data_IF_986349408054
#
_entry.id   IF_986349408054
#
_cell.length_a   1.000
_cell.length_b   1.000
_cell.length_c   1.000
_cell.angle_alpha   90.00
_cell.angle_beta   90.00
_cell.angle_gamma   90.00
#
_symmetry.space_group_name_H-M   'P 1'
#
loop_
_entity.id
_entity.type
_entity.pdbx_description
1 polymer ?
#
# COMPACT_ATOMS: atom_id res chain seq x y z
N UNK A 1 -20.45 -16.19 -0.44
CA UNK A 1 -20.89 -15.62 -1.72
C UNK A 1 -19.57 -16.24 -2.83
N UNK A 2 -20.35 -15.48 -3.87
CA UNK A 2 -19.47 -16.47 -4.75
C UNK A 2 -18.96 -14.57 -5.79
N UNK A 3 -19.55 -13.45 -5.42
CA UNK A 3 -19.07 -12.28 -5.97
C UNK A 3 -20.10 -11.36 -6.76
N UNK A 4 -19.68 -10.47 -7.20
CA UNK A 4 -20.86 -10.18 -8.38
C UNK A 4 -20.20 -10.49 -9.80
N UNK A 5 -20.85 -11.45 -10.69
CA UNK A 5 -20.28 -11.71 -12.19
C UNK A 5 -21.14 -10.91 -12.65
N UNK A 6 -20.73 -10.03 -13.76
CA UNK A 6 -21.36 -8.88 -14.87
C UNK A 6 -22.20 -8.12 -13.94
N UNK A 7 -22.18 -8.01 -12.36
CA UNK A 7 -22.59 -6.65 -12.12
C UNK A 7 -23.86 -7.63 -11.37
N UNK A 8 -24.06 -8.97 -11.30
CA UNK A 8 -25.31 -9.61 -11.01
C UNK A 8 -24.42 -10.43 -9.49
N UNK A 9 -24.99 -10.02 -8.21
CA UNK A 9 -25.23 -10.93 -6.82
C UNK A 9 -25.01 -12.53 -7.12
N UNK A 10 -24.19 -13.09 -7.17
CA UNK A 10 -24.30 -14.51 -7.38
C UNK A 10 -23.97 -14.76 -5.85
N UNK A 11 -24.91 -15.98 -5.62
CA UNK A 11 -24.73 -16.87 -4.76
C UNK A 11 -25.55 -18.07 -4.94
N UNK A 12 -24.29 -19.19 -4.27
CA UNK A 12 -24.78 -20.37 -4.38
C UNK A 12 -24.83 -21.12 -2.97
N UNK A 13 -25.51 -22.20 -3.31
CA UNK A 13 -25.59 -23.23 -1.80
C UNK A 13 -24.59 -23.89 -1.78
N UNK A 14 -24.31 -24.80 -1.03
CA UNK A 14 -23.50 -25.81 -0.70
C UNK A 14 -23.94 -26.66 -0.27
N UNK A 15 -24.24 -28.40 0.16
CA UNK A 15 -24.87 -28.96 0.95
C UNK A 15 -23.51 -29.45 1.19
N UNK A 16 -23.03 -29.77 2.93
CA UNK A 16 -21.51 -30.30 3.40
C UNK A 16 -21.87 -31.41 3.72
N UNK A 17 -21.24 -32.58 3.42
CA UNK A 17 -21.52 -33.70 4.37
C UNK A 17 -20.73 -33.60 5.38
N UNK A 18 -21.24 -34.05 6.59
CA UNK A 18 -20.52 -34.72 7.60
C UNK A 18 -20.42 -36.45 8.04
N UNK A 19 -19.31 -36.95 7.78
CA UNK A 19 -18.85 -38.10 8.18
C UNK A 19 -18.13 -38.71 9.86
N UNK A 20 -18.07 -39.90 9.76
CA UNK A 20 -17.66 -40.70 11.19
C UNK A 20 -16.87 -41.52 10.87
N UNK A 21 -15.82 -41.40 11.51
CA UNK A 21 -15.27 -42.20 10.78
C UNK A 21 -15.62 -43.87 11.93
N UNK A 22 -15.72 -44.94 10.95
CA UNK A 22 -15.80 -46.19 12.01
C UNK A 22 -14.95 -46.56 12.75
N UNK A 23 -13.80 -46.49 12.54
CA UNK A 23 -12.37 -47.50 13.63
C UNK A 23 -12.22 -45.99 14.48
N UNK A 24 -12.32 -44.92 14.60
CA UNK A 24 -11.72 -43.82 15.42
C UNK A 24 -12.57 -43.02 15.89
N UNK A 25 -13.84 -43.36 15.37
CA UNK A 25 -15.19 -42.05 15.93
C UNK A 25 -15.06 -40.76 15.43
N UNK A 26 -13.59 -40.50 15.05
CA UNK A 26 -13.40 -38.68 14.51
C UNK A 26 -14.70 -38.17 13.80
N UNK A 27 -15.21 -37.11 13.78
CA UNK A 27 -15.86 -36.81 12.92
C UNK A 27 -15.49 -35.78 12.19
N UNK A 28 -15.59 -35.59 10.33
CA UNK A 28 -15.04 -34.58 9.60
C UNK A 28 -16.53 -34.31 8.80
N UNK A 29 -15.92 -33.21 8.16
CA UNK A 29 -16.38 -32.29 7.31
C UNK A 29 -16.00 -32.30 5.85
N UNK A 30 -16.73 -33.11 4.96
CA UNK A 30 -16.00 -32.34 3.41
C UNK A 30 -15.63 -31.04 3.50
N UNK A 31 -14.60 -31.09 2.59
CA UNK A 31 -13.81 -30.03 1.90
C UNK A 31 -14.83 -28.97 1.47
N UNK A 32 -14.89 -28.11 0.98
CA UNK A 32 -15.52 -26.70 0.32
C UNK A 32 -14.80 -26.73 -0.42
N UNK A 33 -14.64 -27.14 -2.15
CA UNK A 33 -14.04 -26.17 -3.14
C UNK A 33 -14.36 -24.75 -3.23
N UNK A 34 -15.06 -24.32 -3.10
CA UNK A 34 -15.22 -22.96 -3.30
C UNK A 34 -14.69 -21.90 -1.94
N UNK A 35 -14.27 -22.75 -1.19
CA UNK A 35 -13.94 -21.61 0.07
C UNK A 35 -12.75 -22.09 0.68
N UNK A 36 -11.83 -21.69 1.12
CA UNK A 36 -10.69 -22.13 1.36
C UNK A 36 -11.40 -21.96 3.36
N UNK A 37 -10.35 -23.33 3.82
CA UNK A 37 -10.64 -23.09 5.47
C UNK A 37 -10.43 -22.06 6.49
N UNK A 38 -11.59 -21.99 6.69
CA UNK A 38 -11.90 -20.52 7.59
C UNK A 38 -12.05 -19.33 6.95
N UNK A 39 -12.03 -18.91 5.73
CA UNK A 39 -12.78 -18.07 5.00
C UNK A 39 -14.71 -18.76 4.61
N UNK A 40 -14.79 -17.31 4.54
CA UNK A 40 -16.26 -17.01 4.07
C UNK A 40 -16.65 -16.83 2.62
N UNK A 41 -15.60 -15.86 2.22
CA UNK A 41 -15.41 -15.53 0.70
C UNK A 41 -14.82 -16.56 -0.62
N UNK A 42 -15.78 -16.41 -1.40
CA UNK A 42 -15.11 -17.47 -2.88
C UNK A 42 -13.85 -17.04 -2.88
N UNK A 43 -12.89 -18.12 -3.19
CA UNK A 43 -11.41 -17.76 -4.32
C UNK A 43 -11.66 -16.60 -5.24
N UNK A 44 -12.40 -17.00 -6.14
CA UNK A 44 -13.12 -16.18 -7.02
C UNK A 44 -13.22 -14.58 -6.77
N UNK A 45 -13.98 -14.19 -5.83
CA UNK A 45 -15.00 -12.89 -4.99
C UNK A 45 -12.91 -12.40 -4.33
N UNK A 46 -12.45 -13.11 -3.82
CA UNK A 46 -11.08 -12.70 -3.40
C UNK A 46 -10.82 -12.28 -4.10
N UNK A 47 -10.32 -12.81 -5.23
CA UNK A 47 -9.13 -12.38 -6.95
C UNK A 47 -9.84 -11.15 -7.35
N UNK A 48 -11.44 -10.86 -7.23
CA UNK A 48 -11.56 -9.84 -7.61
C UNK A 48 -11.86 -8.79 -7.03
N UNK A 49 -11.76 -8.78 -5.71
CA UNK A 49 -11.81 -7.77 -4.92
C UNK A 49 -10.85 -7.17 -4.68
N UNK A 50 -9.11 -8.13 -5.05
CA UNK A 50 -8.11 -7.74 -5.09
C UNK A 50 -7.61 -7.15 -6.04
N UNK A 51 -8.26 -7.53 -7.17
CA UNK A 51 -7.71 -6.68 -8.50
C UNK A 51 -8.63 -5.15 -8.55
N UNK A 52 -9.66 -5.44 -7.76
CA UNK A 52 -10.24 -3.74 -7.49
C UNK A 52 -9.04 -2.74 -6.77
N UNK A 53 -7.87 -3.22 -5.99
CA UNK A 53 -6.81 -2.66 -5.15
C UNK A 53 -6.26 -1.85 -6.91
N UNK A 54 -6.32 -2.50 -7.52
CA UNK A 54 -5.36 -1.29 -8.74
C UNK A 54 -6.16 -0.45 -9.35
N UNK A 55 -7.76 -0.30 -9.14
CA UNK A 55 -8.23 0.58 -9.69
C UNK A 55 -8.38 2.02 -8.41
N UNK A 56 -8.70 3.21 -9.50
CA UNK A 56 -9.09 4.48 -8.16
C UNK A 56 -10.29 4.37 -7.42
N UNK A 57 -10.54 4.89 -6.12
CA UNK A 57 -11.46 4.52 -5.32
C UNK A 57 -11.36 4.03 -4.27
N UNK A 58 -12.21 4.02 -3.22
CA UNK A 58 -12.26 4.06 -1.97
C UNK A 58 -12.45 2.38 -1.61
N UNK A 59 -12.41 2.17 0.07
CA UNK A 59 -12.78 0.71 0.14
C UNK A 59 -14.13 0.34 0.26
N UNK A 60 -15.13 1.99 0.20
CA UNK A 60 -16.48 1.77 0.37
C UNK A 60 -17.00 1.18 -1.24
N UNK A 61 -16.61 1.91 -1.80
CA UNK A 61 -16.97 1.19 -3.86
C UNK A 61 -16.30 -0.06 -3.59
N UNK A 62 -14.65 -0.27 -3.64
CA UNK A 62 -14.36 -1.91 -3.57
C UNK A 62 -15.03 -2.89 -3.10
N UNK A 63 -15.77 -2.40 -1.66
CA UNK A 63 -16.64 -3.39 -1.08
C UNK A 63 -18.19 -3.57 -1.50
N UNK A 64 -18.48 -2.10 -2.15
CA UNK A 64 -20.02 -2.48 -2.91
C UNK A 64 -19.81 -2.84 -4.09
N UNK A 65 -18.88 -3.22 -4.80
CA UNK A 65 -18.55 -3.65 -6.17
C UNK A 65 -18.24 -5.13 -5.94
N UNK A 66 -17.92 -5.78 -4.76
CA UNK A 66 -17.56 -6.83 -4.43
C UNK A 66 -18.87 -7.57 -3.69
N UNK A 67 -19.55 -6.78 -3.12
CA UNK A 67 -21.03 -7.29 -2.34
C UNK A 67 -20.15 -7.89 -1.12
N UNK A 68 -19.38 -6.81 -0.48
CA UNK A 68 -18.75 -7.07 0.91
C UNK A 68 -18.93 -6.12 2.07
N UNK A 69 -18.48 -6.79 3.12
CA UNK A 69 -18.58 -4.99 4.09
C UNK A 69 -17.56 -4.89 3.82
N UNK A 70 -17.35 -3.45 4.23
CA UNK A 70 -16.06 -2.18 4.16
C UNK A 70 -14.77 -3.03 5.11
N UNK A 71 -15.90 -3.14 6.29
CA UNK A 71 -14.30 -4.12 7.20
C UNK A 71 -14.02 -5.58 6.84
N UNK A 72 -15.12 -6.35 5.72
CA UNK A 72 -14.27 -7.76 5.13
C UNK A 72 -13.31 -7.02 3.61
N UNK A 73 -13.71 -6.29 3.19
CA UNK A 73 -12.72 -5.77 2.13
C UNK A 73 -11.39 -5.47 2.80
N UNK A 74 -11.17 -4.50 3.88
CA UNK A 74 -10.10 -3.98 4.80
C UNK A 74 -9.70 -5.42 5.26
N UNK A 75 -10.15 -6.33 6.08
CA UNK A 75 -9.31 -7.16 6.56
C UNK A 75 -8.92 -8.50 5.65
N UNK A 76 -9.47 -8.74 4.56
CA UNK A 76 -8.90 -9.22 3.15
C UNK A 76 -7.62 -8.62 2.56
N UNK A 77 -7.90 -7.60 2.10
CA UNK A 77 -6.84 -6.69 1.62
C UNK A 77 -5.68 -6.67 2.64
N UNK A 78 -5.70 -6.19 3.97
CA UNK A 78 -4.67 -6.10 5.01
C UNK A 78 -4.31 -7.56 5.46
N UNK A 79 -4.37 -8.84 4.45
CA UNK A 79 -3.53 -10.12 4.40
C UNK A 79 -2.68 -10.74 3.13
N UNK A 80 -2.73 -9.31 1.95
CA UNK A 80 -2.20 -9.22 0.95
C UNK A 80 -0.17 -9.06 1.28
N UNK A 81 0.37 -10.07 1.24
CA UNK A 81 1.76 -10.01 1.19
C UNK A 81 2.17 -8.90 0.22
N UNK A 82 2.33 -7.62 0.32
CA UNK A 82 2.77 -6.87 -0.60
C UNK A 82 4.53 -7.21 -0.65
N UNK A 83 5.27 -7.81 -2.08
CA UNK A 83 6.71 -7.62 -1.51
C UNK A 83 7.26 -6.51 -1.48
N UNK A 84 8.10 -6.75 -0.53
CA UNK A 84 9.41 -5.64 -0.31
C UNK A 84 10.32 -5.37 -1.54
N UNK A 85 10.05 -3.91 -2.14
CA UNK A 85 10.64 -3.48 -3.14
C UNK A 85 12.11 -3.89 -3.09
N UNK A 86 13.18 -4.56 -3.73
CA UNK A 86 14.50 -4.97 -3.48
C UNK A 86 15.65 -4.04 -4.33
N UNK A 87 14.66 -3.53 -5.23
CA UNK A 87 15.13 -2.35 -5.80
C UNK A 87 15.29 -0.73 -5.67
N UNK A 88 15.52 0.24 -5.70
CA UNK A 88 15.70 1.70 -6.40
C UNK A 88 15.56 2.27 -7.41
N UNK A 89 14.23 3.20 -7.73
CA UNK A 89 14.93 3.86 -9.05
C UNK A 89 15.77 4.88 -8.73
N UNK A 90 15.99 4.97 -9.94
CA UNK A 90 17.13 6.09 -10.79
C UNK A 90 16.61 7.26 -10.56
N UNK A 91 15.35 7.77 -10.38
CA UNK A 91 14.96 9.12 -9.62
C UNK A 91 13.98 8.75 -8.95
N UNK A 92 14.81 8.95 -7.46
CA UNK A 92 13.56 8.53 -6.39
C UNK A 92 13.04 9.88 -6.01
N UNK A 93 11.51 9.82 -5.99
CA UNK A 93 10.65 10.57 -4.94
C UNK A 93 10.20 10.66 -3.52
N UNK A 94 10.38 11.31 -2.63
CA UNK A 94 10.38 11.47 -1.54
C UNK A 94 9.17 12.58 -0.68
N UNK A 95 8.19 11.74 -0.22
CA UNK A 95 6.90 12.97 0.17
C UNK A 95 6.33 12.76 1.66
N UNK A 96 5.92 13.35 2.04
CA UNK A 96 4.83 13.34 3.18
C UNK A 96 3.56 13.60 2.97
N UNK A 97 2.94 12.96 3.47
CA UNK A 97 0.99 12.76 4.01
C UNK A 97 0.77 12.42 4.91
N UNK A 98 -0.38 13.14 5.10
CA UNK A 98 -0.98 12.65 6.55
C UNK A 98 -2.13 11.84 6.08
N UNK A 99 -2.10 10.89 7.13
CA UNK A 99 -3.04 9.66 7.28
C UNK A 99 -3.05 9.07 8.57
N UNK A 100 -2.70 8.42 9.07
CA UNK A 100 -3.05 7.58 10.17
C UNK A 100 -2.45 5.93 10.91
N UNK A 101 -1.09 5.66 10.03
CA UNK A 101 -1.25 4.33 10.02
C UNK A 101 -0.07 4.03 11.24
N UNK A 102 -0.23 3.53 11.93
CA UNK A 102 0.37 2.58 13.16
C UNK A 102 0.14 3.66 14.53
N UNK A 103 -0.60 4.60 14.33
CA UNK A 103 -1.02 5.59 15.25
C UNK A 103 0.12 7.62 15.12
N UNK A 104 0.50 7.51 13.91
CA UNK A 104 1.34 8.20 13.17
C UNK A 104 0.45 9.36 12.36
N UNK A 105 0.21 10.39 12.50
CA UNK A 105 -0.10 11.95 11.82
C UNK A 105 0.59 11.40 10.08
N UNK A 106 1.89 11.48 9.71
CA UNK A 106 2.72 11.77 9.24
C UNK A 106 2.95 10.35 8.21
N UNK A 107 2.75 9.98 7.39
CA UNK A 107 3.82 8.75 6.44
C UNK A 107 4.33 9.14 5.56
N UNK A 108 5.14 8.47 4.85
CA UNK A 108 6.14 8.93 4.02
C UNK A 108 5.73 8.37 2.66
N UNK A 109 5.85 8.49 1.75
CA UNK A 109 5.46 8.20 0.56
C UNK A 109 6.69 8.00 -0.40
N UNK A 110 7.83 6.91 -1.18
CA UNK A 110 8.39 6.66 -1.95
C UNK A 110 8.03 6.19 -3.12
N UNK A 111 8.76 7.18 -4.32
CA UNK A 111 7.79 7.10 -5.63
C UNK A 111 9.26 7.05 -6.23
N UNK A 112 8.57 5.91 -7.80
CA UNK A 112 10.13 6.00 -9.29
C UNK A 112 8.84 7.07 -9.85
N UNK A 113 9.55 8.11 -9.84
CA UNK A 113 8.88 9.60 -10.54
C UNK A 113 9.66 9.23 -12.17
N UNK A 114 10.33 8.23 -12.63
CA UNK A 114 10.58 7.78 -13.73
C UNK A 114 9.07 6.97 -14.55
N UNK A 115 8.85 5.91 -13.82
CA UNK A 115 7.41 5.38 -14.51
C UNK A 115 6.43 5.55 -13.65
N UNK A 116 6.39 7.14 -12.91
CA UNK A 116 5.12 7.17 -12.09
C UNK A 116 4.51 5.88 -11.19
N UNK A 117 5.39 5.10 -10.58
CA UNK A 117 4.65 4.84 -9.48
C UNK A 117 5.22 4.89 -8.04
N UNK A 118 4.46 3.98 -7.47
CA UNK A 118 4.66 4.21 -6.07
C UNK A 118 5.82 2.65 -5.59
N UNK A 119 6.72 2.89 -5.23
CA UNK A 119 8.29 2.33 -4.52
C UNK A 119 7.40 1.54 -3.10
N UNK A 120 7.10 2.27 -1.87
CA UNK A 120 6.46 2.06 -0.74
C UNK A 120 6.03 3.33 0.09
N UNK A 121 5.29 2.94 0.80
CA UNK A 121 4.55 3.77 2.08
C UNK A 121 5.44 3.59 3.65
N UNK A 122 6.16 4.40 3.97
CA UNK A 122 6.68 4.15 4.99
C UNK A 122 5.52 4.50 6.14
N UNK A 123 5.17 4.25 7.32
CA UNK A 123 4.14 4.42 8.26
C UNK A 123 4.93 5.64 9.60
N UNK A 124 6.53 6.11 9.61
CA UNK A 124 6.86 6.89 10.37
C UNK A 124 8.00 7.38 9.19
N UNK A 125 7.92 9.05 9.42
CA UNK A 125 9.28 9.94 9.15
C UNK A 125 9.64 10.29 9.92
N UNK A 126 9.81 9.79 11.08
CA UNK A 126 11.28 9.10 11.63
C UNK A 126 12.76 9.33 11.25
N UNK A 127 13.62 10.03 11.21
CA UNK A 127 15.49 9.97 10.78
C UNK A 127 15.51 8.29 10.82
N UNK A 128 15.63 7.70 12.09
CA UNK A 128 15.88 6.45 12.65
C UNK A 128 14.98 5.90 11.56
N UNK A 129 13.92 5.69 11.50
CA UNK A 129 12.81 4.54 10.83
C UNK A 129 13.40 4.49 9.27
N UNK A 130 13.40 5.84 8.68
CA UNK A 130 14.14 6.39 7.31
C UNK A 130 15.27 5.60 7.29
N UNK A 131 16.63 5.71 7.96
CA UNK A 131 17.54 5.43 8.05
C UNK A 131 17.73 3.89 7.96
N UNK A 132 16.62 2.92 8.48
CA UNK A 132 16.76 1.58 9.04
C UNK A 132 16.10 0.95 7.55
N UNK A 133 15.27 1.62 6.84
CA UNK A 133 14.59 1.18 6.09
C UNK A 133 15.47 1.09 4.84
N UNK A 134 16.01 2.74 4.38
CA UNK A 134 17.06 2.62 3.16
C UNK A 134 18.21 1.41 3.26
N UNK A 135 18.75 1.20 4.77
CA UNK A 135 19.68 0.29 5.11
C UNK A 135 19.64 -1.34 4.60
N UNK A 136 17.82 -1.42 4.39
CA UNK A 136 17.19 -3.09 3.73
C UNK A 136 18.01 -2.97 2.33
N UNK A 137 18.48 -2.03 1.73
CA UNK A 137 18.49 -1.88 0.67
C UNK A 137 20.14 -2.03 0.39
N UNK A 138 20.83 -2.84 -0.65
CA UNK A 138 22.51 -3.37 -0.81
C UNK A 138 22.98 -1.61 -1.03
N UNK A 139 24.44 -1.07 -1.27
CA UNK A 139 25.01 -0.66 -1.49
C UNK A 139 24.41 -0.01 -2.76
N UNK A 140 24.70 -1.27 -3.56
CA UNK A 140 24.84 -1.03 -5.35
C UNK A 140 23.62 -0.77 -5.83
N UNK A 141 22.03 -0.79 -4.89
CA UNK A 141 20.72 -0.21 -5.01
C UNK A 141 20.61 1.23 -4.68
N UNK A 142 21.38 1.64 -3.86
CA UNK A 142 21.42 2.39 -3.40
C UNK A 142 21.91 3.55 -4.60
N UNK A 143 23.61 2.90 -4.57
CA UNK A 143 24.44 3.88 -5.88
C UNK A 143 23.57 4.13 -7.17
N UNK A 144 22.56 3.34 -7.23
CA UNK A 144 21.72 3.59 -8.60
C UNK A 144 20.67 4.44 -8.57
N UNK A 145 21.01 5.15 -7.36
CA UNK A 145 20.04 6.35 -7.38
C UNK A 145 20.62 7.32 -7.70
N UNK A 146 20.28 8.01 -8.83
CA UNK A 146 21.29 9.80 -9.46
C UNK A 146 20.27 10.82 -8.75
N UNK A 147 18.98 10.67 -8.44
CA UNK A 147 18.44 11.97 -8.49
C UNK A 147 17.26 11.35 -6.80
N UNK A 148 17.25 12.63 -6.35
CA UNK A 148 16.38 12.59 -5.53
C UNK A 148 15.63 13.85 -4.97
N UNK A 149 13.95 13.75 -5.79
CA UNK A 149 13.20 14.96 -5.53
C UNK A 149 12.11 14.68 -4.26
N UNK A 150 12.39 15.86 -3.62
CA UNK A 150 11.73 16.15 -1.86
C UNK A 150 11.19 17.80 -1.70
N UNK A 151 10.62 17.68 -1.05
CA UNK A 151 9.83 18.70 -0.07
C UNK A 151 11.94 19.22 0.26
N UNK A 152 11.39 20.88 0.59
CA UNK A 152 13.12 21.22 1.60
C UNK A 152 12.74 20.93 3.19
N UNK A 153 12.45 19.79 3.48
CA UNK A 153 12.96 19.25 4.81
C UNK A 153 14.06 19.12 5.45
N UNK A 154 14.58 19.68 6.07
CA UNK A 154 15.54 19.29 6.49
C UNK A 154 16.08 18.05 7.37
N UNK A 155 14.99 17.23 7.44
CA UNK A 155 14.79 15.73 7.74
C UNK A 155 15.33 15.12 6.76
N UNK A 156 14.51 15.20 5.93
CA UNK A 156 14.73 14.41 4.68
C UNK A 156 16.10 14.82 4.00
N UNK A 157 16.67 15.90 3.81
CA UNK A 157 17.66 16.22 3.32
C UNK A 157 19.07 15.57 4.23
N UNK A 158 19.21 15.70 5.44
CA UNK A 158 20.14 14.90 5.98
C UNK A 158 20.22 13.09 5.93
N UNK A 159 18.85 12.97 6.22
CA UNK A 159 18.78 11.49 5.83
C UNK A 159 19.19 10.98 4.11
N UNK A 160 18.64 11.84 3.24
CA UNK A 160 18.94 11.44 1.84
C UNK A 160 20.62 11.78 1.60
N UNK A 161 21.33 12.70 1.99
CA UNK A 161 22.56 13.28 2.30
C UNK A 161 23.34 11.87 3.17
N UNK A 162 23.09 11.32 3.58
CA UNK A 162 23.81 10.27 4.42
C UNK A 162 23.71 8.86 3.75
N UNK A 163 22.23 8.73 3.12
CA UNK A 163 22.05 7.07 2.35
C UNK A 163 22.53 7.27 1.11
N UNK A 164 22.15 8.13 0.11
CA UNK A 164 22.81 8.72 -1.15
C UNK A 164 23.30 9.72 -1.44
N UNK A 165 25.16 9.63 -0.84
CA UNK A 165 25.56 10.71 -0.94
C UNK A 165 26.48 10.96 -1.94
N UNK A 166 25.76 10.12 -3.52
CA UNK A 166 26.43 10.47 -4.56
C UNK A 166 24.95 10.68 -5.39
N UNK A 167 23.94 11.18 -4.68
CA UNK A 167 22.45 11.33 -5.55
C UNK A 167 22.53 13.07 -5.79
N UNK A 168 22.10 13.61 -6.61
CA UNK A 168 21.91 15.30 -6.60
C UNK A 168 20.35 15.07 -5.96
N UNK A 169 20.40 16.10 -5.13
CA UNK A 169 19.19 16.74 -4.50
C UNK A 169 18.14 17.51 -4.93
N UNK A 170 16.95 17.31 -5.83
CA UNK A 170 16.20 18.59 -6.39
C UNK A 170 14.96 18.86 -5.40
N UNK A 171 14.86 19.77 -5.51
CA UNK A 171 13.60 20.32 -4.67
C UNK A 171 12.57 20.27 -5.32
N UNK A 172 11.36 19.84 -4.88
CA UNK A 172 9.98 19.50 -5.63
C UNK A 172 9.30 21.14 -5.97
N UNK A 173 9.21 20.99 -7.21
CA UNK A 173 8.79 22.04 -7.86
C UNK A 173 7.15 22.73 -7.29
N UNK A 174 6.44 22.01 -6.72
CA UNK A 174 5.06 22.19 -6.03
C UNK A 174 5.49 23.22 -4.77
N UNK A 175 6.36 22.08 -4.04
CA UNK A 175 6.54 22.61 -2.88
C UNK A 175 7.38 24.35 -2.83
N UNK A 176 8.30 24.51 -4.13
CA UNK A 176 8.78 25.71 -4.26
C UNK A 176 7.94 26.99 -4.63
N UNK A 177 6.55 26.59 -5.67
CA UNK A 177 6.04 26.72 -5.70
C UNK A 177 4.76 28.25 -4.84
N UNK A 178 4.40 26.86 -4.08
CA UNK A 178 3.36 27.30 -3.10
C UNK A 178 4.29 27.94 -1.74
N UNK A 179 5.59 28.20 -1.49
CA UNK A 179 6.01 28.92 -1.02
C UNK A 179 6.46 30.43 -1.48
N UNK A 180 6.45 30.54 -2.94
CA UNK A 180 6.38 31.92 -3.50
C UNK A 180 4.49 32.62 -3.63
N UNK A 181 3.73 31.47 -3.58
CA UNK A 181 2.51 31.87 -3.60
C UNK A 181 1.99 32.48 -1.93
N UNK A 182 3.08 31.68 -1.02
CA UNK A 182 2.62 31.84 0.27
C UNK A 182 2.86 33.65 0.72
N UNK A 183 4.45 33.93 -0.09
CA UNK A 183 5.26 35.01 0.28
C UNK A 183 4.02 35.97 -0.55
N UNK A 184 3.81 35.56 -1.60
CA UNK A 184 2.80 36.84 -2.27
C UNK A 184 1.40 37.06 -1.22
N UNK A 185 0.76 35.89 -1.37
CA UNK A 185 -0.25 36.17 -0.02
C UNK A 185 0.14 37.39 1.23
N UNK A 186 1.43 36.85 2.05
CA UNK A 186 1.41 37.92 2.57
C UNK A 186 1.63 39.29 2.42
N UNK A 187 2.04 39.46 1.42
CA UNK A 187 2.79 40.98 1.01
C UNK A 187 0.86 41.83 0.89
N UNK A 188 0.05 40.74 0.05
CA UNK A 188 -1.36 41.41 -0.14
C UNK A 188 -1.88 41.52 0.73
N UNK A 189 -2.37 41.05 2.03
CA UNK A 189 -3.02 41.02 3.18
C UNK A 189 -2.25 42.24 4.28
N UNK A 190 -1.08 42.81 3.96
CA UNK A 190 -0.52 44.02 4.81
C UNK A 190 -1.44 45.21 4.29
#
# INVERSE_FOLDING_TARGET
KFGAAQHHRVTATYLRRRYKCQECNHTFIEKNPFVCRYLRLSKTNMEYLFRQLGEKGSYTEMAKRSDVSVSTAIRYCAKLAIAKPTQLPTVLGIDEYKGNAEGHVYQVIITDLKNHSVVDILPKRETHALIQYFKTFSKEAREQVKYIVMDMSPLFKSVMQTMFPHAHIVADRYHVCRLVDWALERVRKR
#
